data_IF_974918972179
#
_entry.id   IF_974918972179
#
_cell.length_a   1.000
_cell.length_b   1.000
_cell.length_c   1.000
_cell.angle_alpha   90.00
_cell.angle_beta   90.00
_cell.angle_gamma   90.00
#
_symmetry.space_group_name_H-M   'P 1'
#
loop_
_entity.id
_entity.type
_entity.pdbx_description
1 polymer ?
#
# COMPACT_ATOMS: atom_id res chain seq x y z
N UNK A 1 -15.39 -13.51 16.79
CA UNK A 1 -13.99 -12.75 16.22
C UNK A 1 -14.10 -13.23 15.47
N UNK A 2 -13.69 -14.81 14.68
CA UNK A 2 -13.99 -15.66 13.43
C UNK A 2 -14.40 -15.34 12.44
N UNK A 3 -15.76 -14.52 12.46
CA UNK A 3 -16.82 -13.94 11.58
C UNK A 3 -15.74 -13.17 11.16
N UNK A 4 -15.15 -12.01 11.42
CA UNK A 4 -14.64 -10.47 10.75
C UNK A 4 -13.15 -11.52 10.10
N UNK A 5 -12.70 -12.23 9.90
CA UNK A 5 -11.53 -12.79 9.20
C UNK A 5 -11.88 -13.10 7.81
N UNK A 6 -13.41 -13.69 7.81
CA UNK A 6 -13.87 -14.67 6.85
C UNK A 6 -14.64 -13.33 5.67
N UNK A 7 -14.72 -12.41 5.99
CA UNK A 7 -15.05 -10.73 4.89
C UNK A 7 -14.02 -10.62 4.74
N UNK A 8 -13.46 -10.20 3.11
CA UNK A 8 -12.64 -9.77 2.64
C UNK A 8 -11.66 -8.31 3.18
N UNK A 9 -12.60 -7.39 3.87
CA UNK A 9 -12.06 -6.11 4.72
C UNK A 9 -11.30 -6.80 5.61
N UNK A 10 -11.72 -8.02 6.65
CA UNK A 10 -10.50 -8.68 7.57
C UNK A 10 -9.84 -8.86 6.87
N UNK A 11 -9.50 -9.91 6.29
CA UNK A 11 -7.88 -9.94 4.94
C UNK A 11 -7.33 -8.98 4.99
N UNK A 12 -7.98 -7.79 4.21
CA UNK A 12 -7.30 -6.76 3.77
C UNK A 12 -6.37 -6.29 5.33
N UNK A 13 -7.81 -6.29 6.51
CA UNK A 13 -7.01 -5.84 7.65
C UNK A 13 -5.85 -6.50 8.19
N UNK A 14 -5.80 -7.84 7.78
CA UNK A 14 -4.54 -8.16 8.31
C UNK A 14 -3.26 -8.13 7.52
N UNK A 15 -3.40 -7.97 6.37
CA UNK A 15 -2.57 -7.92 5.25
C UNK A 15 -2.08 -6.31 5.49
N UNK A 16 -2.59 -5.33 5.73
CA UNK A 16 -2.59 -4.24 6.50
C UNK A 16 -1.43 -4.23 7.97
N UNK A 17 -1.75 -4.90 9.05
CA UNK A 17 -0.79 -5.47 9.79
C UNK A 17 0.13 -5.43 9.75
N UNK A 18 0.04 -6.77 8.71
CA UNK A 18 1.42 -7.40 8.46
C UNK A 18 2.16 -6.48 7.56
N UNK A 19 1.78 -5.51 7.18
CA UNK A 19 2.17 -4.46 5.75
C UNK A 19 2.94 -3.40 7.09
N UNK A 20 2.79 -2.78 7.61
CA UNK A 20 2.99 -2.02 9.03
C UNK A 20 4.34 -3.06 9.53
N UNK A 21 4.15 -4.26 10.09
CA UNK A 21 5.15 -4.72 11.00
C UNK A 21 6.13 -5.11 10.05
N UNK A 22 6.13 -5.04 8.41
CA UNK A 22 7.10 -5.70 7.61
C UNK A 22 7.69 -4.19 7.20
N UNK A 23 7.02 -2.71 7.49
CA UNK A 23 7.85 -1.81 7.08
C UNK A 23 8.73 -1.49 8.31
N UNK A 24 8.02 -1.35 9.38
CA UNK A 24 8.86 -1.00 10.63
C UNK A 24 10.15 -2.13 10.31
N UNK A 25 10.53 -3.10 10.28
CA UNK A 25 11.26 -4.49 10.41
C UNK A 25 11.92 -3.65 9.34
N UNK A 26 11.66 -3.18 8.26
CA UNK A 26 12.59 -2.54 6.95
C UNK A 26 13.44 -1.38 7.38
N UNK A 27 13.20 -0.29 8.04
CA UNK A 27 13.19 0.45 8.80
C UNK A 27 13.90 0.71 10.17
N UNK A 28 13.93 -0.29 11.10
CA UNK A 28 14.67 -0.52 12.26
C UNK A 28 15.82 -0.48 12.45
N UNK A 29 16.82 -1.90 11.47
CA UNK A 29 17.98 -2.36 11.34
C UNK A 29 19.00 -1.95 9.86
N UNK A 30 18.08 -1.52 8.74
CA UNK A 30 18.54 -1.15 7.47
C UNK A 30 18.40 0.45 7.67
N UNK A 31 19.89 1.22 7.47
CA UNK A 31 20.44 2.57 7.58
C UNK A 31 19.34 2.83 6.21
N UNK A 32 19.17 4.13 5.77
CA UNK A 32 18.76 4.74 4.36
C UNK A 32 19.18 4.61 3.21
N UNK A 33 19.48 3.11 3.14
CA UNK A 33 19.66 2.56 1.78
C UNK A 33 18.61 2.90 0.44
N UNK A 34 18.96 3.32 -0.40
CA UNK A 34 18.24 3.97 -1.79
C UNK A 34 16.80 2.85 -1.68
N UNK A 35 17.33 1.51 -1.45
CA UNK A 35 16.60 0.02 -1.63
C UNK A 35 15.48 -0.08 -1.25
N UNK A 36 15.55 0.07 0.16
CA UNK A 36 14.92 0.30 1.47
C UNK A 36 13.90 0.91 1.36
N UNK A 37 14.31 2.33 0.72
CA UNK A 37 13.23 3.20 1.31
C UNK A 37 12.18 3.66 0.13
N UNK A 38 12.58 3.00 -1.53
CA UNK A 38 12.05 2.30 -2.37
C UNK A 38 10.71 1.42 -2.40
N UNK A 39 11.46 0.39 -1.48
CA UNK A 39 10.65 -0.59 -0.89
C UNK A 39 9.51 -0.15 0.11
N UNK A 40 10.02 0.69 1.11
CA UNK A 40 8.82 1.02 2.09
C UNK A 40 7.71 2.00 1.17
N UNK A 41 8.29 2.26 0.34
CA UNK A 41 7.10 3.56 -0.29
C UNK A 41 6.49 2.76 -1.40
N UNK A 42 6.89 1.65 -1.66
CA UNK A 42 6.08 0.42 -1.84
C UNK A 42 5.36 -0.14 -1.66
N UNK A 43 5.80 -0.54 -0.19
CA UNK A 43 4.86 -0.98 1.15
C UNK A 43 3.11 -0.09 1.18
N UNK A 44 3.71 1.69 1.32
CA UNK A 44 2.78 2.67 1.38
C UNK A 44 2.21 2.39 -0.01
N UNK A 45 2.45 2.42 -0.89
CA UNK A 45 1.43 2.69 -2.29
C UNK A 45 0.40 1.50 -2.23
N UNK A 46 0.69 0.24 -1.62
CA UNK A 46 0.25 -1.17 -1.78
C UNK A 46 -0.94 -0.92 0.12
N UNK A 47 -0.64 -0.55 0.74
CA UNK A 47 -1.32 0.29 1.69
C UNK A 47 -2.58 1.01 1.31
N UNK A 48 -2.29 1.98 0.77
CA UNK A 48 -3.30 3.04 0.24
C UNK A 48 -4.23 2.10 -0.68
N UNK A 49 -3.52 1.46 -2.00
CA UNK A 49 -4.55 0.37 -2.61
C UNK A 49 -5.37 -0.46 -1.49
N UNK A 50 -5.15 -0.74 -0.84
CA UNK A 50 -6.07 -1.85 -0.25
C UNK A 50 -7.36 -0.95 0.41
N UNK A 51 -6.60 0.14 1.03
CA UNK A 51 -7.81 0.85 1.81
C UNK A 51 -8.55 1.41 0.42
N UNK A 52 -8.06 1.80 -0.01
CA UNK A 52 -9.22 2.59 -1.30
C UNK A 52 -9.91 1.59 -1.71
N UNK A 53 -9.70 -0.04 -2.51
CA UNK A 53 -10.31 -0.67 -2.58
C UNK A 53 -11.45 -1.74 -1.79
N UNK A 54 -10.68 -2.16 -0.36
CA UNK A 54 -12.05 -2.62 0.11
C UNK A 54 -12.40 -2.10 1.35
N UNK A 55 -12.08 -0.76 1.85
CA UNK A 55 -12.45 0.17 3.07
C UNK A 55 -12.91 1.46 2.75
N UNK A 56 -13.20 1.79 1.14
CA UNK A 56 -13.59 3.23 0.60
C UNK A 56 -14.05 2.75 -0.51
N UNK A 57 -14.90 1.38 -0.62
CA UNK A 57 -15.77 0.45 -1.67
C UNK A 57 -15.32 0.56 -3.23
N UNK A 58 -14.08 1.29 -3.63
CA UNK A 58 -13.77 1.94 -5.01
C UNK A 58 -13.83 0.87 -5.92
N UNK A 59 -13.83 -0.33 -5.15
CA UNK A 59 -13.79 -2.18 -5.92
C UNK A 59 -15.13 -2.22 -6.46
N UNK A 60 -16.13 -1.79 -5.96
CA UNK A 60 -17.46 -1.69 -6.82
C UNK A 60 -17.98 -0.64 -7.40
N UNK A 61 -16.81 0.89 -7.74
CA UNK A 61 -17.37 1.92 -8.51
C UNK A 61 -17.00 1.76 -9.97
N UNK A 62 -17.59 2.51 -10.40
CA UNK A 62 -17.86 2.57 -12.26
C UNK A 62 -15.96 2.29 -12.74
N UNK A 63 -15.97 1.50 -13.52
CA UNK A 63 -14.68 1.23 -13.90
C UNK A 63 -13.58 2.25 -14.40
N UNK A 64 -13.73 3.18 -14.85
CA UNK A 64 -12.56 4.62 -14.75
C UNK A 64 -12.51 5.23 -13.65
N UNK A 65 -13.04 5.04 -12.69
CA UNK A 65 -13.14 5.36 -11.40
C UNK A 65 -12.09 4.74 -10.64
N UNK A 66 -12.69 3.37 -10.53
CA UNK A 66 -11.25 2.55 -10.41
C UNK A 66 -9.84 2.31 -10.98
N UNK A 67 -9.96 2.52 -11.89
CA UNK A 67 -8.49 2.54 -12.61
C UNK A 67 -8.03 3.59 -12.92
N UNK A 68 -8.31 4.62 -12.66
CA UNK A 68 -7.93 6.26 -12.39
C UNK A 68 -6.95 6.04 -10.59
N UNK A 69 -7.53 5.59 -9.65
CA UNK A 69 -7.58 4.98 -8.65
C UNK A 69 -6.35 4.54 -8.61
N UNK A 70 -6.11 2.83 -9.49
CA UNK A 70 -4.78 2.30 -9.28
C UNK A 70 -3.88 2.92 -9.99
N UNK A 71 -4.07 3.46 -11.05
CA UNK A 71 -2.98 4.56 -12.07
C UNK A 71 -2.55 5.38 -10.59
N UNK A 72 -3.36 6.24 -10.25
CA UNK A 72 -2.90 7.39 -9.02
C UNK A 72 -1.94 6.62 -7.82
N UNK A 73 -2.01 5.65 -7.77
CA UNK A 73 -1.12 4.52 -6.46
C UNK A 73 -0.02 4.01 -7.34
N UNK A 74 0.30 3.73 -8.67
CA UNK A 74 1.45 3.17 -9.46
C UNK A 74 1.76 4.55 -9.63
N UNK A 75 1.40 5.65 -9.84
CA UNK A 75 2.41 6.78 -10.20
C UNK A 75 2.78 7.77 -9.15
N UNK A 76 1.96 7.69 -8.00
CA UNK A 76 2.71 8.05 -6.68
C UNK A 76 3.57 7.26 -6.29
N UNK A 77 3.48 5.87 -6.30
CA UNK A 77 5.09 5.23 -6.09
C UNK A 77 5.96 5.70 -7.02
N UNK A 78 5.96 5.58 -7.91
CA UNK A 78 7.05 5.69 -9.19
C UNK A 78 7.37 6.97 -9.52
N UNK A 79 6.61 7.86 -8.89
CA UNK A 79 7.04 9.52 -8.33
C UNK A 79 7.72 9.62 -6.98
N UNK A 80 7.23 9.29 -6.21
CA UNK A 80 7.94 9.47 -4.82
C UNK A 80 9.34 9.05 -4.99
N UNK A 81 9.48 7.55 -5.38
CA UNK A 81 10.66 6.84 -5.47
C UNK A 81 11.48 7.17 -6.41
N UNK A 82 11.14 8.01 -7.50
CA UNK A 82 11.54 9.02 -8.86
C UNK A 82 12.32 9.75 -7.89
N UNK A 83 11.90 10.96 -7.25
CA UNK A 83 12.03 11.68 -6.69
C UNK A 83 13.47 11.51 -5.90
N UNK A 84 13.28 10.62 -4.47
CA UNK A 84 13.90 10.22 -3.52
C UNK A 84 15.34 9.57 -4.17
N UNK A 85 15.37 8.50 -5.54
CA UNK A 85 16.05 8.23 -5.87
C UNK A 85 17.35 9.76 -6.72
N UNK A 86 16.19 10.73 -7.09
CA UNK A 86 17.32 11.77 -8.00
C UNK A 86 17.80 12.93 -6.84
N UNK A 87 17.12 13.14 -5.50
CA UNK A 87 17.42 14.38 -4.92
C UNK A 87 18.18 13.52 -3.84
#
# INVERSE_FOLDING_TARGET
>A
MWALIRNRAGVSWLILVGATLASWALGHDHGMGSLVAVGVLAIAAIKVRLVGLDFMELRLSPIPLRLAFEVYCVALWALLSGLYLWL
#
